data_IF_230603654738
#
_entry.id   IF_230603654738
#
_cell.length_a   1.000
_cell.length_b   1.000
_cell.length_c   1.000
_cell.angle_alpha   90.00
_cell.angle_beta   90.00
_cell.angle_gamma   90.00
#
_symmetry.space_group_name_H-M   'P 1'
#
loop_
_entity.id
_entity.type
_entity.pdbx_description
1 polymer ?
#
# COMPACT_ATOMS: atom_id res chain seq x y z
N UNK A 1 14.70 -7.59 -15.71
CA UNK A 1 13.74 -8.85 -16.01
C UNK A 1 14.53 -9.96 -14.94
N UNK A 2 13.95 -10.69 -14.09
CA UNK A 2 14.39 -12.00 -13.57
C UNK A 2 14.51 -13.34 -14.32
N UNK A 3 15.20 -14.12 -15.05
CA UNK A 3 15.43 -14.88 -15.98
C UNK A 3 15.63 -16.13 -15.08
N UNK A 4 14.68 -17.43 -15.77
CA UNK A 4 14.67 -18.56 -14.65
C UNK A 4 16.00 -19.22 -14.72
N UNK A 5 16.75 -19.60 -13.75
CA UNK A 5 18.18 -19.86 -13.60
C UNK A 5 17.97 -21.78 -14.42
N UNK A 6 16.91 -22.23 -14.48
CA UNK A 6 16.92 -23.58 -15.35
C UNK A 6 16.97 -23.36 -16.99
N UNK A 7 16.50 -22.54 -17.23
CA UNK A 7 15.99 -22.77 -18.86
C UNK A 7 16.10 -20.62 -19.50
N UNK A 8 16.30 -19.96 -18.81
CA UNK A 8 16.31 -18.84 -19.09
C UNK A 8 15.07 -17.81 -19.44
N UNK A 9 14.18 -19.07 -19.22
CA UNK A 9 12.82 -18.04 -19.76
C UNK A 9 12.32 -16.91 -18.70
N UNK A 10 11.59 -16.38 -18.93
CA UNK A 10 10.79 -15.28 -18.21
C UNK A 10 10.47 -15.83 -16.69
N UNK A 11 10.09 -15.48 -15.25
CA UNK A 11 9.80 -16.06 -14.28
C UNK A 11 8.77 -14.14 -13.66
N UNK A 12 7.83 -14.82 -13.19
CA UNK A 12 6.91 -14.29 -12.52
C UNK A 12 6.50 -15.10 -11.29
N UNK A 13 5.93 -13.75 -10.22
CA UNK A 13 5.78 -14.14 -9.07
C UNK A 13 4.39 -14.33 -9.15
N UNK A 14 4.30 -15.84 -8.74
CA UNK A 14 2.80 -16.22 -8.34
C UNK A 14 2.04 -16.57 -6.42
N UNK A 15 1.45 -15.75 -6.99
CA UNK A 15 0.59 -15.78 -5.71
C UNK A 15 0.32 -16.91 -4.86
N UNK A 16 -0.34 -17.86 -5.45
CA UNK A 16 -0.20 -19.34 -4.79
C UNK A 16 0.56 -20.11 -4.02
N UNK A 17 1.70 -19.83 -4.88
CA UNK A 17 2.80 -20.86 -3.94
C UNK A 17 3.82 -19.54 -2.63
N UNK A 18 3.55 -18.61 -3.15
CA UNK A 18 4.52 -17.19 -2.58
C UNK A 18 5.73 -17.31 -3.19
N UNK A 19 5.96 -17.77 -4.48
CA UNK A 19 7.12 -18.39 -5.27
C UNK A 19 7.66 -17.56 -6.82
N UNK A 20 8.44 -17.37 -7.35
CA UNK A 20 8.63 -17.19 -8.41
C UNK A 20 8.70 -18.12 -9.54
N UNK A 21 7.70 -18.53 -10.25
CA UNK A 21 7.52 -19.50 -11.48
C UNK A 21 7.37 -18.83 -12.68
N UNK A 22 8.38 -20.01 -13.28
CA UNK A 22 8.97 -19.72 -15.07
C UNK A 22 7.24 -20.37 -15.39
N UNK A 23 7.08 -19.46 -16.46
CA UNK A 23 6.38 -19.45 -17.46
C UNK A 23 6.54 -20.77 -18.56
N UNK A 24 7.73 -21.62 -18.80
CA UNK A 24 7.87 -21.83 -19.34
C UNK A 24 8.36 -23.65 -19.10
N UNK A 25 9.46 -23.84 -18.29
CA UNK A 25 9.62 -24.55 -17.11
C UNK A 25 9.12 -25.31 -16.07
N UNK A 26 8.09 -24.40 -15.75
CA UNK A 26 7.26 -24.56 -14.46
C UNK A 26 8.36 -24.51 -12.77
N UNK A 27 9.53 -24.24 -12.96
CA UNK A 27 10.21 -24.46 -11.89
C UNK A 27 10.10 -23.15 -10.92
N UNK A 28 9.60 -23.76 -9.59
CA UNK A 28 9.42 -22.36 -8.68
C UNK A 28 11.37 -21.89 -8.35
N UNK A 29 10.73 -20.93 -7.73
CA UNK A 29 12.14 -20.17 -7.03
C UNK A 29 12.16 -19.27 -5.93
N UNK A 30 12.84 -18.96 -4.91
CA UNK A 30 12.55 -18.00 -3.59
C UNK A 30 12.47 -16.81 -4.29
N UNK A 31 11.39 -15.85 -3.67
CA UNK A 31 11.96 -14.17 -4.51
C UNK A 31 13.13 -14.08 -4.12
N UNK A 32 14.19 -14.29 -3.18
CA UNK A 32 15.39 -13.57 -2.68
C UNK A 32 16.42 -14.07 -3.07
N UNK A 33 16.33 -15.51 -4.00
CA UNK A 33 17.30 -15.68 -4.76
C UNK A 33 18.04 -14.97 -5.45
N UNK A 34 16.97 -13.99 -6.43
CA UNK A 34 17.40 -13.24 -6.98
C UNK A 34 18.06 -11.87 -6.83
N UNK A 35 18.39 -11.28 -5.55
CA UNK A 35 18.89 -9.85 -4.76
C UNK A 35 20.31 -9.72 -5.60
N UNK A 36 20.64 -10.68 -5.61
CA UNK A 36 22.20 -10.19 -6.40
C UNK A 36 22.34 -9.90 -7.72
N UNK A 37 21.34 -9.72 -8.88
CA UNK A 37 21.41 -9.46 -10.39
C UNK A 37 20.47 -8.18 -10.53
N UNK A 38 21.44 -7.36 -10.33
CA UNK A 38 21.47 -5.52 -10.41
C UNK A 38 21.49 -5.95 -12.29
N UNK A 39 20.53 -6.03 -12.95
CA UNK A 39 20.38 -5.75 -14.82
C UNK A 39 20.35 -4.54 -15.22
N UNK A 40 21.49 -3.50 -15.10
CA UNK A 40 21.48 -2.32 -15.62
C UNK A 40 20.34 -1.96 -17.00
N UNK A 41 19.06 -1.92 -16.93
CA UNK A 41 18.34 -1.46 -18.32
C UNK A 41 19.34 -0.03 -18.82
N UNK A 42 19.79 0.01 -19.53
CA UNK A 42 20.44 1.79 -20.19
C UNK A 42 19.26 2.85 -20.23
N UNK A 43 19.48 3.39 -19.56
CA UNK A 43 18.38 4.55 -19.74
C UNK A 43 19.29 6.00 -20.17
N UNK A 44 18.13 5.99 -21.85
CA UNK A 44 18.94 7.39 -22.54
C UNK A 44 17.22 8.51 -22.28
N UNK A 45 17.94 9.49 -21.49
CA UNK A 45 16.84 10.74 -21.11
C UNK A 45 17.01 11.53 -22.23
N UNK A 46 15.33 11.52 -22.66
CA UNK A 46 14.99 12.66 -23.48
C UNK A 46 13.51 12.81 -23.39
N UNK A 47 13.32 14.36 -22.97
CA UNK A 47 12.04 14.76 -22.28
C UNK A 47 11.69 14.13 -21.11
N UNK A 48 9.85 14.52 -20.33
CA UNK A 48 9.37 13.90 -19.70
C UNK A 48 8.95 12.64 -19.36
N UNK A 49 9.39 11.82 -20.51
CA UNK A 49 9.34 10.22 -20.70
C UNK A 49 10.78 9.82 -20.66
N UNK A 50 11.07 8.54 -19.95
CA UNK A 50 12.06 7.39 -19.99
C UNK A 50 12.19 6.67 -21.30
N UNK A 51 13.33 6.10 -21.83
CA UNK A 51 13.27 5.35 -22.99
C UNK A 51 14.23 3.68 -22.29
N UNK A 52 13.28 3.27 -22.07
CA UNK A 52 13.73 1.73 -21.61
C UNK A 52 14.07 0.88 -22.48
N UNK A 53 15.02 0.26 -22.84
CA UNK A 53 15.65 -1.19 -23.86
C UNK A 53 14.93 -2.48 -22.91
N UNK A 54 13.90 -3.49 -23.86
CA UNK A 54 13.50 -4.24 -22.80
C UNK A 54 14.61 -5.70 -23.17
N UNK A 55 15.40 -6.13 -22.08
CA UNK A 55 16.16 -7.28 -21.98
C UNK A 55 15.81 -8.59 -22.42
N UNK A 56 14.77 -8.41 -23.15
CA UNK A 56 13.99 -9.63 -23.46
C UNK A 56 14.03 -9.83 -24.95
N UNK A 57 13.64 -8.27 -25.77
CA UNK A 57 13.24 -8.26 -27.00
C UNK A 57 14.20 -7.30 -27.63
N UNK A 58 14.94 -6.75 -26.80
CA UNK A 58 15.64 -5.26 -27.69
C UNK A 58 14.63 -4.14 -27.93
N UNK A 59 13.38 -4.35 -27.43
CA UNK A 59 12.30 -3.50 -27.84
C UNK A 59 12.36 -1.95 -27.33
N UNK A 60 12.06 -0.91 -27.54
CA UNK A 60 12.00 0.12 -26.74
C UNK A 60 10.42 0.18 -26.04
N UNK A 61 10.70 0.11 -24.91
CA UNK A 61 9.29 0.85 -24.03
C UNK A 61 9.58 2.46 -23.40
N UNK A 62 8.69 2.77 -24.14
CA UNK A 62 8.24 4.26 -23.62
C UNK A 62 7.81 4.39 -21.80
N UNK A 63 8.31 5.01 -21.26
CA UNK A 63 7.26 4.74 -19.56
C UNK A 63 7.17 6.03 -18.63
N UNK A 64 6.82 6.28 -18.33
CA UNK A 64 6.40 8.28 -17.29
C UNK A 64 7.11 7.78 -16.17
N UNK A 65 8.00 8.95 -15.58
CA UNK A 65 8.82 8.82 -14.65
C UNK A 65 8.09 8.05 -13.14
N UNK A 66 6.68 7.94 -13.03
CA UNK A 66 6.35 7.65 -11.95
C UNK A 66 6.12 5.83 -11.82
N UNK A 67 6.66 4.99 -13.55
CA UNK A 67 6.58 3.58 -13.41
C UNK A 67 7.47 3.09 -12.40
N UNK A 68 7.62 2.14 -11.52
CA UNK A 68 8.94 1.56 -11.22
C UNK A 68 9.08 0.04 -11.85
N UNK A 69 7.38 -0.80 -11.92
CA UNK A 69 7.55 -1.77 -12.93
C UNK A 69 6.20 -2.10 -13.68
N UNK A 70 6.35 -2.84 -14.89
CA UNK A 70 5.39 -2.97 -16.23
C UNK A 70 5.71 -3.96 -16.82
N UNK A 71 5.09 -4.30 -17.84
CA UNK A 71 4.96 -4.83 -18.76
C UNK A 71 5.56 -4.13 -20.61
N UNK A 72 6.70 -5.12 -20.88
CA UNK A 72 7.11 -4.79 -22.65
C UNK A 72 6.27 -5.18 -23.17
N UNK A 73 5.58 -3.82 -24.17
CA UNK A 73 4.47 -3.68 -24.94
C UNK A 73 4.80 -4.90 -26.35
N UNK A 74 5.90 -4.96 -26.93
CA UNK A 74 5.66 -5.90 -27.74
C UNK A 74 6.20 -7.29 -27.39
N UNK A 75 6.97 -8.08 -26.13
CA UNK A 75 7.20 -9.34 -26.03
C UNK A 75 5.76 -9.75 -24.76
N UNK A 76 5.68 -8.53 -23.81
CA UNK A 76 4.62 -9.14 -22.78
C UNK A 76 5.35 -9.18 -21.73
N UNK A 77 7.12 -9.39 -21.67
CA UNK A 77 7.64 -9.76 -20.67
C UNK A 77 7.28 -8.93 -19.44
N UNK A 78 7.77 -9.29 -18.52
CA UNK A 78 7.45 -8.44 -17.12
C UNK A 78 8.69 -7.84 -17.17
N UNK A 79 9.08 -6.09 -16.71
CA UNK A 79 10.21 -5.65 -16.21
C UNK A 79 9.98 -4.73 -15.51
N UNK A 80 10.96 -4.77 -14.45
CA UNK A 80 11.98 -3.91 -13.48
C UNK A 80 12.27 -3.06 -13.68
N UNK A 81 12.34 -1.80 -13.13
CA UNK A 81 12.91 -0.79 -13.76
C UNK A 81 14.04 -0.68 -12.49
N UNK A 82 14.97 -0.95 -12.18
CA UNK A 82 15.68 -0.95 -11.20
C UNK A 82 16.57 0.23 -11.31
N UNK A 83 17.01 1.01 -12.08
CA UNK A 83 17.40 2.32 -12.00
C UNK A 83 16.86 3.04 -11.38
N UNK A 84 15.50 3.49 -11.30
CA UNK A 84 14.73 4.33 -10.65
C UNK A 84 14.69 3.94 -9.43
N UNK A 85 14.37 2.89 -9.01
CA UNK A 85 14.44 1.96 -7.25
C UNK A 85 15.44 2.16 -7.27
N UNK A 86 16.84 2.95 -7.36
CA UNK A 86 18.05 2.98 -6.89
C UNK A 86 18.25 4.83 -6.86
N UNK A 87 17.62 5.70 -7.38
CA UNK A 87 17.70 6.98 -7.03
C UNK A 87 16.42 7.54 -6.26
N UNK A 88 15.32 6.90 -6.09
CA UNK A 88 14.55 6.97 -5.40
C UNK A 88 14.36 5.65 -3.86
N UNK A 89 13.85 6.33 -2.61
CA UNK A 89 14.02 5.52 -2.08
C UNK A 89 13.57 3.63 -1.80
N UNK A 90 14.24 3.10 -1.95
CA UNK A 90 14.07 1.74 -1.53
C UNK A 90 13.44 1.26 -1.05
N UNK A 91 11.77 0.89 -1.03
CA UNK A 91 11.19 0.09 -0.26
C UNK A 91 11.67 -0.78 0.63
N UNK A 92 11.95 -0.48 2.20
CA UNK A 92 12.09 -1.69 3.05
C UNK A 92 11.22 -3.14 2.87
N UNK A 93 10.21 -2.67 3.02
CA UNK A 93 8.98 -3.86 3.28
C UNK A 93 8.14 -3.81 1.82
N UNK A 94 7.30 -4.91 2.00
CA UNK A 94 6.35 -5.11 0.86
C UNK A 94 5.49 -5.97 1.20
N UNK A 95 4.14 -5.73 0.82
CA UNK A 95 3.19 -6.54 1.65
C UNK A 95 2.52 -7.26 0.11
N UNK A 96 3.04 -8.89 -0.24
CA UNK A 96 2.41 -9.39 -1.49
C UNK A 96 1.64 -9.54 -1.71
N UNK A 97 0.89 -9.27 -3.21
CA UNK A 97 -0.62 -10.03 -3.55
C UNK A 97 -0.65 -11.43 -2.63
N UNK A 98 -1.91 -11.31 -1.70
CA UNK A 98 -2.92 -12.46 -1.50
C UNK A 98 -4.03 -13.19 -2.37
N UNK A 99 -4.63 -12.47 -2.74
CA UNK A 99 -5.57 -12.45 -4.08
C UNK A 99 -5.25 -12.74 -5.03
N UNK A 100 -5.81 -13.41 -6.40
CA UNK A 100 -5.28 -13.76 -7.98
C UNK A 100 -6.30 -12.61 -8.12
N UNK A 101 -6.12 -12.75 -9.87
CA UNK A 101 -7.07 -11.88 -10.53
C UNK A 101 -8.52 -13.12 -10.53
N UNK A 102 -8.47 -14.03 -10.29
CA UNK A 102 -9.24 -14.83 -10.12
C UNK A 102 -10.39 -14.55 -9.19
N UNK A 103 -10.12 -14.44 -8.17
CA UNK A 103 -10.11 -14.36 -6.35
C UNK A 103 -10.99 -12.59 -6.90
N UNK A 104 -10.15 -12.04 -7.18
CA UNK A 104 -10.88 -10.39 -7.36
C UNK A 104 -12.27 -10.36 -8.60
N UNK A 105 -11.76 -11.89 -9.59
CA UNK A 105 -13.03 -11.54 -10.29
C UNK A 105 -14.80 -11.92 -9.56
N UNK A 106 -14.36 -13.22 -8.89
CA UNK A 106 -15.20 -13.55 -8.05
C UNK A 106 -15.89 -12.77 -6.91
N UNK A 107 -15.01 -12.09 -6.40
CA UNK A 107 -15.52 -10.83 -5.53
C UNK A 107 -16.48 -10.05 -6.27
N UNK A 108 -15.61 -9.19 -7.62
CA UNK A 108 -16.27 -8.08 -8.04
C UNK A 108 -17.80 -8.47 -8.69
N UNK A 109 -17.97 -9.65 -9.19
CA UNK A 109 -19.17 -10.27 -10.18
C UNK A 109 -19.82 -10.75 -8.68
N UNK A 110 -19.76 -10.81 -7.43
CA UNK A 110 -20.37 -11.14 -6.56
C UNK A 110 -21.46 -10.05 -6.01
N UNK A 111 -20.24 -9.01 -5.90
CA UNK A 111 -20.52 -7.52 -5.77
C UNK A 111 -21.59 -6.90 -6.82
N UNK A 112 -21.58 -7.05 -8.18
CA UNK A 112 -21.96 -6.74 -9.46
C UNK A 112 -23.21 -7.47 -9.44
N UNK A 113 -24.15 -8.74 -8.74
CA UNK A 113 -25.13 -9.45 -8.58
C UNK A 113 -25.78 -8.39 -7.36
N UNK A 114 -25.40 -8.40 -6.72
CA UNK A 114 -26.05 -7.27 -5.57
C UNK A 114 -25.87 -6.12 -6.08
N UNK A 115 -25.34 -5.51 -7.00
CA UNK A 115 -25.74 -4.08 -7.26
C UNK A 115 -26.94 -3.65 -8.73
N UNK A 116 -28.24 -3.95 -7.88
CA UNK A 116 -29.29 -4.02 -9.08
C UNK A 116 -29.19 -2.52 -9.70
N UNK A 117 -28.78 -1.21 -9.40
CA UNK A 117 -28.50 -0.08 -10.80
C UNK A 117 -27.12 0.10 -10.80
N UNK A 118 -26.15 -0.73 -10.83
CA UNK A 118 -25.30 -0.55 -11.55
C UNK A 118 -25.03 -0.52 -12.85
N UNK A 119 -24.77 -0.16 -13.82
CA UNK A 119 -24.60 -0.91 -15.39
C UNK A 119 -24.34 -1.19 -16.02
N UNK A 120 -24.92 -1.78 -17.20
CA UNK A 120 -24.29 -3.33 -17.63
C UNK A 120 -22.97 -3.24 -17.82
N UNK A 121 -22.46 -2.25 -18.21
CA UNK A 121 -21.13 -2.75 -19.00
C UNK A 121 -20.10 -2.91 -18.16
N UNK A 122 -20.34 -2.59 -16.44
CA UNK A 122 -19.97 -3.03 -15.30
C UNK A 122 -20.47 -4.31 -15.29
N UNK A 123 -21.20 -4.87 -15.11
CA UNK A 123 -21.71 -6.24 -15.48
C UNK A 123 -21.06 -7.38 -16.20
N UNK A 124 -20.29 -6.99 -17.70
CA UNK A 124 -19.73 -7.47 -18.28
C UNK A 124 -18.12 -8.09 -17.59
N UNK A 125 -18.01 -9.38 -17.95
CA UNK A 125 -17.44 -10.25 -17.19
C UNK A 125 -15.79 -9.84 -18.02
N UNK A 126 -15.84 -9.44 -19.44
CA UNK A 126 -14.95 -8.75 -20.06
C UNK A 126 -14.11 -7.52 -19.45
N UNK A 127 -14.78 -6.86 -18.57
CA UNK A 127 -14.52 -5.40 -17.58
C UNK A 127 -13.39 -5.54 -16.72
N UNK A 128 -13.47 -7.14 -16.12
CA UNK A 128 -12.68 -7.11 -15.35
C UNK A 128 -11.23 -8.30 -15.81
N UNK A 129 -11.76 -8.49 -16.96
CA UNK A 129 -10.06 -8.97 -17.51
C UNK A 129 -9.20 -7.64 -18.07
N UNK A 130 -9.67 -6.91 -18.14
CA UNK A 130 -8.66 -5.28 -17.91
C UNK A 130 -8.24 -5.26 -16.62
N UNK A 131 -8.62 -5.68 -15.85
CA UNK A 131 -7.95 -5.77 -14.28
C UNK A 131 -6.38 -5.89 -14.46
N UNK A 132 -5.72 -4.82 -13.53
CA UNK A 132 -4.05 -5.12 -13.65
C UNK A 132 -3.75 -4.90 -11.94
N UNK A 133 -2.92 -6.00 -11.11
CA UNK A 133 -2.42 -5.71 -10.27
C UNK A 133 -1.39 -4.67 -10.20
N UNK A 134 -1.46 -3.75 -9.25
CA UNK A 134 -0.42 -2.61 -8.87
C UNK A 134 0.27 -2.75 -7.74
N UNK A 135 1.18 -2.62 -7.43
CA UNK A 135 1.94 -2.13 -6.46
C UNK A 135 1.80 -0.72 -6.34
N UNK A 136 1.53 0.09 -5.20
CA UNK A 136 1.89 1.27 -4.60
C UNK A 136 2.67 1.28 -3.71
N UNK A 137 3.08 2.38 -3.20
CA UNK A 137 4.43 3.07 -2.59
C UNK A 137 3.36 3.30 -1.09
N UNK A 138 4.15 3.11 -0.07
CA UNK A 138 2.91 4.00 1.38
C UNK A 138 4.61 4.17 2.13
N UNK A 139 3.83 5.48 2.89
CA UNK A 139 4.72 6.18 4.33
C UNK A 139 4.17 5.19 5.12
N UNK A 140 5.10 4.82 6.09
CA UNK A 140 4.68 3.61 7.25
C UNK A 140 5.39 4.64 8.47
N UNK A 141 4.45 5.09 9.36
CA UNK A 141 5.02 6.05 10.36
C UNK A 141 4.52 4.92 11.68
N UNK A 142 5.86 5.60 12.75
CA UNK A 142 5.78 4.88 13.95
C UNK A 142 5.93 6.01 14.90
N UNK A 143 4.89 6.37 15.70
CA UNK A 143 4.86 7.53 16.57
C UNK A 143 4.79 6.91 18.05
N UNK A 144 5.57 7.78 19.15
CA UNK A 144 5.82 7.42 20.50
C UNK A 144 5.03 8.60 21.16
N UNK A 145 4.11 8.44 22.17
CA UNK A 145 3.84 9.64 22.55
C UNK A 145 4.38 8.84 24.64
N UNK A 146 5.01 10.18 25.00
CA UNK A 146 5.46 10.07 26.18
C UNK A 146 4.95 11.55 26.97
N UNK A 147 4.41 11.96 27.70
CA UNK A 147 4.60 13.25 28.30
C UNK A 147 2.93 13.14 29.42
N UNK A 148 3.00 14.16 30.44
CA UNK A 148 1.60 14.12 31.13
C UNK A 148 0.85 14.42 30.04
N UNK A 149 -0.20 14.14 30.68
CA UNK A 149 -1.47 14.96 29.81
C UNK A 149 -2.53 14.97 30.70
N UNK A 150 -3.31 15.98 30.43
CA UNK A 150 -4.66 16.68 30.57
C UNK A 150 -5.77 17.09 30.10
N UNK A 151 -6.66 16.50 29.84
CA UNK A 151 -7.84 16.14 28.98
C UNK A 151 -9.29 16.58 29.71
N UNK A 152 -9.60 17.68 28.86
CA UNK A 152 -11.07 17.89 29.53
C UNK A 152 -11.90 16.94 29.19
N UNK A 153 -13.25 16.48 30.13
CA UNK A 153 -13.95 15.33 30.00
C UNK A 153 -15.60 16.43 30.50
N UNK A 154 -16.42 15.63 29.74
CA UNK A 154 -17.69 16.21 30.46
C UNK A 154 -18.37 14.67 30.59
N UNK A 155 -19.76 14.87 31.69
CA UNK A 155 -20.62 14.09 31.80
C UNK A 155 -21.69 14.46 31.23
N UNK A 156 -22.77 14.38 30.93
CA UNK A 156 -24.34 15.07 31.04
C UNK A 156 -25.24 14.18 31.92
N UNK A 157 -26.20 14.59 32.45
CA UNK A 157 -27.32 13.26 32.74
C UNK A 157 -28.43 14.41 32.76
N UNK A 158 -29.94 13.55 31.88
CA UNK A 158 -30.86 14.38 32.50
C UNK A 158 -31.67 14.38 34.07
N UNK A 159 -32.06 15.33 34.50
CA UNK A 159 -32.63 15.43 35.80
C UNK A 159 -33.61 16.43 35.78
N UNK A 160 -35.22 15.75 35.61
CA UNK A 160 -36.43 16.62 35.32
C UNK A 160 -36.55 16.91 33.83
N UNK A 161 -36.33 18.37 33.98
CA UNK A 161 -36.18 19.17 33.06
C UNK A 161 -35.33 19.90 32.42
N UNK A 162 -34.22 19.40 32.85
CA UNK A 162 -33.12 19.64 32.45
C UNK A 162 -31.66 18.84 32.50
N UNK A 163 -30.75 19.02 31.62
CA UNK A 163 -29.15 18.58 31.60
C UNK A 163 -28.88 19.22 32.27
N UNK A 164 -28.04 18.30 33.25
CA UNK A 164 -26.95 18.76 33.92
C UNK A 164 -25.23 18.05 33.62
N UNK A 165 -24.77 18.96 33.12
CA UNK A 165 -23.38 18.57 32.42
C UNK A 165 -22.40 18.92 33.83
N UNK A 166 -21.68 17.56 34.12
CA UNK A 166 -21.06 18.03 34.96
C UNK A 166 -19.35 17.84 34.09
N UNK A 167 -17.95 18.61 34.47
CA UNK A 167 -16.85 18.39 33.44
C UNK A 167 -16.09 18.29 34.48
N UNK A 168 -15.27 17.63 33.69
CA UNK A 168 -14.29 16.68 34.87
C UNK A 168 -12.32 17.07 34.10
N UNK A 169 -11.69 17.04 34.54
CA UNK A 169 -10.31 16.89 34.06
C UNK A 169 -9.62 15.50 34.37
N UNK A 170 -8.85 14.79 33.14
CA UNK A 170 -8.81 13.82 33.02
C UNK A 170 -6.94 14.40 33.35
N UNK A 171 -6.20 13.56 34.07
CA UNK A 171 -4.85 14.27 34.49
C UNK A 171 -3.94 12.48 34.65
N UNK A 172 -2.94 12.39 34.06
CA UNK A 172 -1.97 11.37 34.20
C UNK A 172 -0.84 11.25 33.37
N UNK A 173 -0.41 10.31 32.77
CA UNK A 173 1.18 10.02 32.73
C UNK A 173 0.63 8.97 31.44
N UNK A 174 1.02 9.55 29.84
CA UNK A 174 0.51 8.78 28.53
C UNK A 174 1.99 8.22 28.13
N UNK A 175 1.62 6.83 27.94
CA UNK A 175 3.10 6.39 27.32
C UNK A 175 2.00 4.95 25.91
N UNK A 176 2.07 5.76 24.93
CA UNK A 176 1.39 5.28 23.60
C UNK A 176 2.57 4.97 22.55
N UNK A 177 2.20 3.50 21.38
CA UNK A 177 3.24 3.63 20.35
C UNK A 177 1.84 2.64 19.52
N UNK A 178 2.18 3.90 18.27
CA UNK A 178 1.41 3.78 17.33
C UNK A 178 2.07 2.97 16.25
N UNK A 179 1.87 2.32 15.82
CA UNK A 179 2.66 1.04 14.35
C UNK A 179 1.44 0.96 13.35
N UNK A 180 2.18 1.27 12.29
CA UNK A 180 1.50 1.29 10.94
C UNK A 180 0.56 2.21 10.26
N UNK A 181 0.78 3.38 10.73
CA UNK A 181 -0.09 4.68 10.24
C UNK A 181 0.57 5.08 8.87
N UNK A 182 -0.11 4.43 7.63
CA UNK A 182 0.16 4.46 6.74
C UNK A 182 -0.39 5.38 5.66
N UNK A 183 0.60 6.26 4.95
CA UNK A 183 -0.13 6.78 4.31
C UNK A 183 0.74 6.75 2.33
N UNK A 184 -0.30 7.33 1.23
CA UNK A 184 0.46 6.71 0.17
C UNK A 184 1.37 8.19 0.05
N UNK A 185 2.68 7.22 -0.96
CA UNK A 185 3.88 7.93 -1.51
C UNK A 185 3.70 8.29 -2.68
N UNK A 186 2.73 8.85 -3.58
CA UNK A 186 2.45 8.38 -5.03
C UNK A 186 1.50 9.99 -5.17
N UNK A 187 1.50 10.93 -5.78
CA UNK A 187 0.96 11.63 -6.24
C UNK A 187 0.10 11.57 -7.89
N UNK A 188 0.41 10.49 -7.99
CA UNK A 188 -0.71 10.38 -8.86
C UNK A 188 -1.98 9.21 -8.55
N UNK A 189 -1.91 8.91 -7.13
CA UNK A 189 -3.06 8.26 -6.74
C UNK A 189 -3.98 8.92 -6.39
N UNK A 190 -5.21 8.53 -6.04
CA UNK A 190 -6.15 9.03 -5.39
C UNK A 190 -6.22 9.13 -4.24
N UNK A 191 -5.99 10.17 -2.90
CA UNK A 191 -5.99 10.14 -1.63
C UNK A 191 -7.09 9.62 -0.80
N UNK A 192 -8.40 9.60 -1.97
CA UNK A 192 -9.85 9.62 -0.82
C UNK A 192 -10.11 7.66 -0.87
N UNK A 193 -9.27 7.22 -2.14
CA UNK A 193 -9.10 5.75 -2.57
C UNK A 193 -8.26 5.46 -1.33
N UNK A 194 -6.90 5.57 -1.53
CA UNK A 194 -5.64 5.31 -0.67
C UNK A 194 -6.37 4.96 0.71
N UNK A 195 -6.79 6.21 1.48
CA UNK A 195 -7.16 6.05 2.75
C UNK A 195 -7.85 5.30 3.31
N UNK A 196 -9.01 4.66 1.91
CA UNK A 196 -10.23 3.11 2.36
C UNK A 196 -9.63 1.90 2.30
N UNK A 197 -7.65 1.85 1.84
CA UNK A 197 -7.69 1.18 1.33
C UNK A 197 -6.16 0.96 2.88
N UNK A 198 -5.72 2.08 3.30
CA UNK A 198 -5.29 1.74 4.41
C UNK A 198 -5.78 1.47 5.90
N UNK A 199 -5.56 0.83 7.00
CA UNK A 199 -4.05 0.64 7.29
C UNK A 199 -4.06 -0.72 6.74
N UNK A 200 -2.92 -1.13 6.18
CA UNK A 200 -2.53 -2.78 6.17
C UNK A 200 -1.56 -3.21 7.35
N UNK A 201 -2.06 -4.67 7.33
CA UNK A 201 -1.69 -5.49 7.92
C UNK A 201 -0.16 -5.94 8.12
N UNK A 202 0.69 -5.21 9.31
CA UNK A 202 1.86 -5.17 8.99
C UNK A 202 2.49 -6.62 9.52
N UNK A 203 1.63 -7.53 9.76
CA UNK A 203 1.93 -8.64 9.64
C UNK A 203 2.51 -9.58 8.57
N UNK A 204 1.87 -9.06 7.42
CA UNK A 204 2.19 -9.53 6.18
C UNK A 204 3.50 -8.98 5.25
N UNK A 205 4.01 -7.74 6.25
CA UNK A 205 5.19 -7.48 5.74
C UNK A 205 5.86 -8.28 5.44
N UNK A 206 7.24 -8.31 3.95
CA UNK A 206 7.70 -9.20 4.11
C UNK A 206 9.37 -7.95 3.51
N UNK A 207 10.58 -8.62 3.61
CA UNK A 207 11.77 -7.79 3.31
C UNK A 207 11.46 -7.20 1.89
N UNK A 208 11.82 -6.12 1.44
CA UNK A 208 11.70 -5.94 0.02
C UNK A 208 12.63 -6.70 -0.87
N UNK A 209 12.15 -7.14 -1.65
CA UNK A 209 13.07 -7.64 -3.16
C UNK A 209 11.94 -7.04 -4.28
N UNK A 210 13.05 -6.52 -5.53
CA UNK A 210 12.45 -6.39 -6.33
C UNK A 210 11.43 -7.68 -7.37
N UNK A 211 11.91 -8.56 -7.42
CA UNK A 211 11.39 -10.43 -7.51
C UNK A 211 10.31 -10.01 -7.20
N UNK A 212 9.62 -9.57 -6.34
CA UNK A 212 8.21 -9.76 -5.95
C UNK A 212 7.15 -8.95 -6.77
N UNK A 213 8.07 -7.50 -7.61
CA UNK A 213 6.76 -7.02 -8.75
C UNK A 213 7.30 -7.41 -9.94
N UNK A 214 7.57 -8.76 -10.13
CA UNK A 214 7.55 -9.28 -11.48
C UNK A 214 6.22 -10.20 -11.41
N UNK A 215 5.56 -9.81 -12.80
CA UNK A 215 4.43 -9.87 -13.37
C UNK A 215 3.57 -8.88 -13.14
N UNK A 216 3.91 -8.08 -12.16
CA UNK A 216 2.51 -6.52 -11.57
C UNK A 216 3.30 -5.22 -12.08
N UNK A 217 1.93 -4.08 -12.10
CA UNK A 217 2.59 -2.81 -12.26
C UNK A 217 3.00 -2.67 -10.82
N UNK A 218 4.33 -1.70 -10.64
CA UNK A 218 4.44 -0.37 -9.63
C UNK A 218 4.58 0.32 -10.11
N UNK A 219 4.16 1.52 -9.15
CA UNK A 219 4.69 2.67 -8.74
C UNK A 219 5.78 3.27 -7.83
N UNK A 220 6.45 4.62 -8.02
CA UNK A 220 7.33 4.85 -7.17
C UNK A 220 6.68 5.94 -6.35
N UNK A 221 7.57 5.71 -5.01
CA UNK A 221 7.35 7.15 -4.01
C UNK A 221 8.05 8.59 -4.47
N UNK A 222 7.10 9.53 -5.00
CA UNK A 222 7.69 10.84 -5.59
C UNK A 222 7.17 11.86 -4.36
N UNK A 223 6.90 11.36 -3.74
CA UNK A 223 6.45 12.05 -2.43
C UNK A 223 7.74 12.12 -1.04
N UNK A 224 7.78 12.67 -0.50
CA UNK A 224 8.91 12.78 0.52
C UNK A 224 8.01 12.34 1.71
N UNK A 225 8.56 11.83 2.78
CA UNK A 225 8.47 11.17 3.81
C UNK A 225 7.75 12.18 4.98
N UNK A 226 8.37 13.23 4.48
CA UNK A 226 7.80 14.37 5.99
C UNK A 226 6.35 15.23 5.43
N UNK A 227 6.01 14.82 4.10
CA UNK A 227 4.22 14.95 4.23
C UNK A 227 3.06 15.03 4.71
N UNK A 228 3.57 13.77 5.09
CA UNK A 228 1.95 12.78 6.13
C UNK A 228 2.73 13.14 7.80
N UNK A 229 3.89 13.25 8.14
CA UNK A 229 4.46 13.64 9.51
C UNK A 229 3.33 14.07 10.27
N UNK A 230 2.79 15.37 10.08
CA UNK A 230 1.53 16.01 11.39
C UNK A 230 0.56 15.05 11.07
N UNK A 231 0.08 14.60 9.84
CA UNK A 231 -1.45 13.99 9.66
C UNK A 231 -1.07 12.36 10.52
N UNK A 232 0.28 11.70 10.67
CA UNK A 232 0.64 10.38 11.33
C UNK A 232 0.48 11.22 13.02
N UNK A 233 1.07 12.34 13.13
CA UNK A 233 0.51 12.67 14.43
C UNK A 233 -0.64 13.14 15.00
N UNK A 234 -1.75 13.51 14.21
CA UNK A 234 -2.93 14.21 14.18
C UNK A 234 -3.82 12.90 14.73
N UNK A 235 -3.03 11.57 13.99
CA UNK A 235 -3.90 10.45 13.94
C UNK A 235 -4.01 9.63 15.12
N UNK A 236 -2.75 9.86 15.81
CA UNK A 236 -2.08 9.35 17.18
C UNK A 236 -2.75 9.53 17.68
N UNK A 237 -3.00 11.30 18.38
CA UNK A 237 -3.45 12.03 19.07
C UNK A 237 -5.02 11.49 19.01
N UNK A 238 -5.76 11.29 17.97
CA UNK A 238 -6.73 10.97 17.84
C UNK A 238 -7.79 9.55 18.52
N UNK A 239 -6.43 8.40 18.30
CA UNK A 239 -6.43 7.10 18.62
C UNK A 239 -6.16 7.27 19.93
N UNK A 240 -5.28 7.85 20.96
CA UNK A 240 -4.98 7.96 21.87
C UNK A 240 -6.19 8.64 22.65
N UNK A 241 -6.89 9.63 22.71
CA UNK A 241 -8.42 10.09 22.96
C UNK A 241 -9.48 9.07 23.18
N UNK A 242 -9.83 8.13 21.51
CA UNK A 242 -10.40 7.06 21.48
C UNK A 242 -10.00 6.14 22.51
N UNK A 243 -9.33 5.84 22.88
CA UNK A 243 -8.43 4.58 23.36
C UNK A 243 -8.86 5.09 25.53
N UNK A 244 -8.49 5.66 25.53
CA UNK A 244 -8.61 7.01 26.82
C UNK A 244 -9.93 6.53 26.83
N UNK A 245 -11.05 6.99 26.42
CA UNK A 245 -12.63 7.16 26.38
C UNK A 245 -13.36 5.44 26.13
N UNK A 246 -12.50 4.66 26.01
CA UNK A 246 -13.13 3.33 26.05
C UNK A 246 -12.83 2.81 27.36
N UNK A 247 -11.45 2.74 28.54
CA UNK A 247 -10.63 2.84 29.53
C UNK A 247 -12.46 2.85 30.92
N UNK A 248 -12.71 1.56 31.18
CA UNK A 248 -13.81 0.97 32.07
C UNK A 248 -14.00 2.53 32.84
N UNK A 249 -12.65 3.05 33.57
CA UNK A 249 -12.74 4.06 34.70
C UNK A 249 -13.37 5.41 34.05
N UNK A 250 -13.07 5.87 32.59
CA UNK A 250 -13.60 6.91 32.03
C UNK A 250 -15.26 6.48 31.17
N UNK A 251 -15.41 5.41 31.57
CA UNK A 251 -17.59 5.20 31.07
C UNK A 251 -18.36 6.18 31.22
N UNK A 252 -18.71 6.33 30.28
CA UNK A 252 -19.63 7.49 30.28
C UNK A 252 -19.21 9.18 30.07
N UNK A 253 -18.02 9.33 30.08
CA UNK A 253 -17.25 10.56 29.85
C UNK A 253 -17.13 10.64 28.56
N UNK A 254 -17.80 12.02 27.67
CA UNK A 254 -17.18 12.35 26.42
C UNK A 254 -15.78 12.95 26.61
N UNK A 255 -14.45 12.93 26.18
CA UNK A 255 -13.03 13.63 26.43
C UNK A 255 -13.13 14.42 24.88
N UNK A 256 -12.48 15.55 25.43
CA UNK A 256 -12.77 16.34 24.22
C UNK A 256 -11.36 16.58 24.06
N UNK A 257 -11.09 16.34 22.58
CA UNK A 257 -9.93 16.34 21.33
C UNK A 257 -9.50 17.73 21.14
N UNK A 258 -9.23 18.58 21.15
CA UNK A 258 -9.41 20.11 20.72
C UNK A 258 -8.93 21.25 21.81
N UNK A 259 -7.94 20.38 22.77
CA UNK A 259 -7.07 21.16 23.48
C UNK A 259 -5.64 20.63 23.62
#
# INVERSE_FOLDING_TARGET
>A
MFACKNCGGNVKFDIKSGQLACEYCHSLFDPYAYEDKTSDAEVQKDFDATIFTCPQCGGEILSTDDTAAGFCSFCGASTVLYSRMQKEHKPAYIIPFAKSKDDCKQAYMSLMKKAIFAPKELKDPKFIDGFRGIYMPYWTYYVTQKAPISLPAKRSHRSGDYIITDHYRLEGDLDAYYKGLSYDASSSFDDSISEKLAPYDVKNMKRFTPAFLSGFYADTADLPSTVYASDAMDAACTNTVSEISKEPAFTGLSVDSDS
#
